data_IF_477461339705
#
_entry.id   IF_477461339705
#
_cell.length_a   1.000
_cell.length_b   1.000
_cell.length_c   1.000
_cell.angle_alpha   90.00
_cell.angle_beta   90.00
_cell.angle_gamma   90.00
#
_symmetry.space_group_name_H-M   'P 1'
#
loop_
_entity.id
_entity.type
_entity.pdbx_description
1 polymer ?
#
# COMPACT_ATOMS: atom_id res chain seq x y z
N UNK A 1 -23.98 -31.89 23.59
CA UNK A 1 -23.03 -31.02 24.56
C UNK A 1 -21.21 -30.84 23.91
N UNK A 2 -21.14 -29.66 23.52
CA UNK A 2 -21.05 -28.70 23.52
C UNK A 2 -20.76 -27.47 22.78
N UNK A 3 -22.44 -26.78 22.18
CA UNK A 3 -22.21 -26.10 20.89
C UNK A 3 -22.89 -24.73 22.21
N UNK A 4 -21.49 -24.01 22.55
CA UNK A 4 -21.97 -22.69 23.64
C UNK A 4 -20.94 -21.53 23.05
N UNK A 5 -21.88 -20.68 23.03
CA UNK A 5 -21.81 -19.21 22.83
C UNK A 5 -20.15 -18.81 22.39
N UNK A 6 -20.29 -18.35 21.55
CA UNK A 6 -19.92 -17.50 20.56
C UNK A 6 -20.49 -16.26 19.83
N UNK A 7 -21.51 -16.11 20.24
CA UNK A 7 -22.42 -14.85 19.47
C UNK A 7 -22.42 -14.26 20.83
N UNK A 8 -21.51 -13.42 20.73
CA UNK A 8 -21.55 -11.90 21.35
C UNK A 8 -20.20 -10.95 21.48
N UNK A 9 -18.88 -11.43 21.07
CA UNK A 9 -18.40 -10.17 21.21
C UNK A 9 -18.28 -9.04 20.17
N UNK A 10 -18.95 -8.42 20.30
CA UNK A 10 -19.31 -6.47 19.95
C UNK A 10 -18.15 -5.97 18.95
N UNK A 11 -18.89 -6.29 17.79
CA UNK A 11 -19.27 -5.72 16.86
C UNK A 11 -18.45 -4.26 16.56
N UNK A 12 -18.19 -3.49 17.33
CA UNK A 12 -17.39 -2.54 17.51
C UNK A 12 -16.38 -2.18 17.73
N UNK A 13 -15.03 -3.22 17.52
CA UNK A 13 -13.25 -3.41 17.69
C UNK A 13 -13.16 -3.32 16.42
N UNK A 14 -13.85 -2.80 15.21
CA UNK A 14 -13.85 -2.71 13.85
C UNK A 14 -12.98 -1.08 13.67
N UNK A 15 -13.60 0.01 13.96
CA UNK A 15 -13.58 1.26 14.12
C UNK A 15 -12.19 1.87 14.85
N UNK A 16 -11.60 1.12 15.70
CA UNK A 16 -10.63 1.29 16.66
C UNK A 16 -9.16 0.58 16.24
N UNK A 17 -8.81 0.13 15.13
CA UNK A 17 -7.68 -0.67 14.69
C UNK A 17 -6.97 0.34 13.99
N UNK A 18 -6.42 1.71 13.90
CA UNK A 18 -6.23 2.82 14.01
C UNK A 18 -7.01 2.89 12.91
N UNK A 19 -7.63 3.94 12.39
CA UNK A 19 -8.83 5.04 11.60
C UNK A 19 -7.38 5.81 10.84
N UNK A 20 -7.28 5.50 9.87
CA UNK A 20 -6.59 6.34 9.23
C UNK A 20 -7.19 7.81 8.66
N UNK A 21 -7.08 9.20 9.20
CA UNK A 21 -7.67 9.98 8.34
C UNK A 21 -8.31 9.87 6.80
N UNK A 22 -9.23 10.65 6.67
CA UNK A 22 -9.22 10.75 4.67
C UNK A 22 -8.81 11.21 4.61
N UNK A 23 -7.50 11.01 3.62
CA UNK A 23 -6.79 11.92 2.48
C UNK A 23 -7.34 12.03 1.60
N UNK A 24 -8.01 13.00 1.24
CA UNK A 24 -9.05 13.26 -0.03
C UNK A 24 -7.79 13.35 -0.84
N UNK A 25 -7.25 12.39 -1.89
CA UNK A 25 -6.58 12.14 -3.28
C UNK A 25 -7.08 13.22 -4.01
N UNK A 26 -6.43 14.42 -3.33
CA UNK A 26 -6.57 16.23 -4.21
C UNK A 26 -5.98 15.73 -5.62
N UNK A 27 -7.32 15.73 -6.58
CA UNK A 27 -7.28 15.11 -8.15
C UNK A 27 -5.72 16.05 -8.57
N UNK A 28 -4.80 15.18 -8.39
CA UNK A 28 -3.39 15.46 -8.64
C UNK A 28 -3.35 16.31 -10.04
N UNK A 29 -3.83 17.73 -9.96
CA UNK A 29 -2.68 18.31 -11.10
C UNK A 29 -1.20 18.65 -11.11
N UNK A 30 -0.35 17.80 -10.41
CA UNK A 30 0.52 17.29 -10.57
C UNK A 30 1.77 17.02 -11.80
N UNK A 31 2.78 17.18 -11.73
CA UNK A 31 3.34 16.91 -12.82
C UNK A 31 3.34 15.25 -13.27
N UNK A 32 3.96 15.12 -14.52
CA UNK A 32 3.39 13.44 -15.10
C UNK A 32 3.77 12.55 -14.08
N UNK A 33 2.97 11.48 -13.25
CA UNK A 33 3.90 10.15 -12.78
C UNK A 33 5.02 9.78 -13.33
N UNK A 34 6.42 9.25 -12.98
CA UNK A 34 6.83 8.32 -13.61
C UNK A 34 5.91 7.29 -13.32
N UNK A 35 6.19 6.28 -14.76
CA UNK A 35 6.05 4.72 -14.84
C UNK A 35 6.78 3.99 -14.67
N UNK A 36 6.60 2.56 -13.85
CA UNK A 36 7.10 1.81 -12.95
C UNK A 36 7.62 0.65 -13.87
N UNK A 37 8.65 0.59 -13.90
CA UNK A 37 9.62 -0.28 -15.33
C UNK A 37 9.13 -1.80 -15.61
N UNK A 38 8.70 -2.22 -14.07
CA UNK A 38 8.05 -3.43 -14.12
C UNK A 38 6.67 -4.06 -14.13
N UNK A 39 5.78 -3.01 -13.62
CA UNK A 39 4.73 -3.11 -13.66
C UNK A 39 3.39 -2.16 -14.79
N UNK A 40 4.67 -1.34 -14.91
CA UNK A 40 3.72 -0.07 -16.02
C UNK A 40 2.84 1.02 -15.61
N UNK A 41 2.49 1.11 -13.95
CA UNK A 41 1.89 1.61 -13.73
C UNK A 41 2.58 2.82 -12.99
N UNK A 42 1.55 4.13 -12.83
CA UNK A 42 2.09 5.40 -12.48
C UNK A 42 2.72 4.64 -10.98
N UNK A 43 3.51 5.74 -10.65
CA UNK A 43 4.53 6.03 -9.50
C UNK A 43 3.84 6.71 -8.84
N UNK A 44 4.06 7.11 -7.27
CA UNK A 44 3.83 7.81 -6.16
C UNK A 44 4.90 9.17 -6.63
N UNK A 45 6.14 9.06 -7.43
CA UNK A 45 7.33 9.93 -7.89
C UNK A 45 7.20 10.72 -8.90
N UNK A 46 6.99 11.78 -9.17
CA UNK A 46 6.92 12.86 -10.15
C UNK A 46 8.41 12.55 -11.28
N UNK A 47 8.29 12.34 -12.36
CA UNK A 47 9.04 11.96 -13.43
C UNK A 47 10.13 12.74 -13.40
N UNK A 48 9.83 14.28 -12.41
CA UNK A 48 11.08 15.02 -11.98
C UNK A 48 12.31 14.53 -11.58
N UNK A 49 11.94 13.70 -10.51
CA UNK A 49 12.69 12.90 -9.63
C UNK A 49 13.75 11.34 -10.20
N UNK A 50 14.84 12.07 -10.72
CA UNK A 50 16.13 11.49 -11.20
C UNK A 50 16.60 10.31 -10.54
N UNK A 51 16.51 8.88 -11.52
CA UNK A 51 16.92 7.54 -10.13
C UNK A 51 16.18 6.81 -9.72
N UNK A 52 14.82 7.10 -9.56
CA UNK A 52 13.78 5.86 -9.44
C UNK A 52 12.70 5.52 -10.65
N UNK A 53 12.92 4.91 -11.04
CA UNK A 53 12.47 3.46 -12.21
C UNK A 53 11.29 2.29 -11.14
N UNK A 54 11.51 2.49 -9.95
CA UNK A 54 10.24 1.28 -9.47
C UNK A 54 9.10 1.92 -8.58
N UNK A 55 7.92 1.29 -8.49
CA UNK A 55 6.84 1.99 -7.20
C UNK A 55 7.49 1.31 -6.16
N UNK A 56 7.06 2.17 -5.34
CA UNK A 56 7.06 1.46 -3.86
C UNK A 56 6.78 0.15 -3.91
N UNK A 57 5.44 -0.77 -4.26
CA UNK A 57 5.38 -2.20 -4.15
C UNK A 57 6.51 -3.13 -4.98
N UNK A 58 6.94 -2.15 -5.82
CA UNK A 58 7.79 -3.06 -6.67
C UNK A 58 9.25 -3.02 -6.14
N UNK A 59 9.85 -1.83 -5.58
CA UNK A 59 11.12 -1.69 -4.82
C UNK A 59 11.05 -2.63 -3.63
N UNK A 60 10.08 -3.16 -2.59
CA UNK A 60 9.63 -4.13 -1.48
C UNK A 60 10.03 -5.20 -1.78
N UNK A 61 9.28 -5.42 -3.45
CA UNK A 61 9.37 -6.98 -3.59
C UNK A 61 10.68 -7.56 -3.94
N UNK A 62 11.41 -6.48 -4.76
CA UNK A 62 12.33 -6.39 -5.11
C UNK A 62 13.91 -6.80 -4.27
N UNK A 63 13.42 -6.27 -3.01
CA UNK A 63 14.42 -6.31 -1.79
C UNK A 63 14.35 -7.67 -1.32
N UNK A 64 12.83 -7.95 -0.60
CA UNK A 64 12.92 -9.35 0.10
C UNK A 64 13.13 -10.53 -1.15
N UNK A 65 12.83 -10.40 -2.41
CA UNK A 65 13.81 -11.62 -3.13
C UNK A 65 14.84 -11.73 -3.20
N UNK A 66 15.74 -10.52 -3.29
CA UNK A 66 17.37 -10.40 -2.91
C UNK A 66 17.85 -10.79 -1.44
N UNK A 67 17.02 -10.69 -0.37
CA UNK A 67 16.67 -10.84 0.86
C UNK A 67 17.20 -12.56 1.48
N UNK A 68 16.31 -13.15 0.05
CA UNK A 68 15.90 -14.64 0.36
C UNK A 68 16.67 -15.69 -0.77
N UNK A 69 17.25 -14.80 -1.12
CA UNK A 69 18.12 -16.14 -2.31
C UNK A 69 19.32 -16.16 -2.28
N UNK A 70 19.46 -16.44 -0.99
CA UNK A 70 20.73 -16.84 0.01
C UNK A 70 21.03 -18.49 -0.31
#
# INVERSE_FOLDING_TARGET
>A
MDQGAHEGVNESVDASYCEAPAVSSAAAGGPPFAECVLCRKPTEYPESVKGITLCPVCEWQEAQRSACSG
#
